data_IF_798890044384
#
_entry.id   IF_798890044384
#
_cell.length_a   1.000
_cell.length_b   1.000
_cell.length_c   1.000
_cell.angle_alpha   90.00
_cell.angle_beta   90.00
_cell.angle_gamma   90.00
#
_symmetry.space_group_name_H-M   'P 1'
#
loop_
_entity.id
_entity.type
_entity.pdbx_description
1 polymer ?
#
# COMPACT_ATOMS: atom_id res chain seq x y z
N UNK A 1 -21.51 7.77 18.61
CA UNK A 1 -20.29 7.32 17.38
C UNK A 1 -20.75 6.41 17.02
N UNK A 2 -20.88 5.75 15.35
CA UNK A 2 -21.35 4.77 14.94
C UNK A 2 -20.13 3.84 15.28
N UNK A 3 -20.73 1.99 15.48
CA UNK A 3 -19.61 1.27 15.74
C UNK A 3 -18.34 1.17 14.40
N UNK A 4 -19.25 0.65 13.18
CA UNK A 4 -18.66 0.67 12.21
C UNK A 4 -17.69 2.19 12.09
N UNK A 5 -17.78 3.23 12.62
CA UNK A 5 -16.71 3.94 11.98
C UNK A 5 -15.97 4.38 13.36
N UNK A 6 -16.03 3.88 14.72
CA UNK A 6 -15.18 3.96 15.67
C UNK A 6 -14.31 2.54 15.44
N UNK A 7 -15.10 1.27 15.32
CA UNK A 7 -14.15 -0.16 14.61
C UNK A 7 -12.92 0.43 13.33
N UNK A 8 -13.20 0.83 12.55
CA UNK A 8 -12.59 1.45 11.21
C UNK A 8 -11.55 3.22 11.78
N UNK A 9 -11.75 3.60 12.53
CA UNK A 9 -10.97 4.30 13.12
C UNK A 9 -9.42 3.88 14.08
N UNK A 10 -10.64 2.80 15.07
CA UNK A 10 -9.36 1.86 15.58
C UNK A 10 -8.85 1.07 14.80
N UNK A 11 -9.17 0.30 14.45
CA UNK A 11 -7.73 -0.57 13.30
C UNK A 11 -7.22 0.52 12.05
N UNK A 12 -7.12 1.57 11.88
CA UNK A 12 -5.99 2.61 10.86
C UNK A 12 -5.04 2.87 12.17
N UNK A 13 -5.98 3.52 13.60
CA UNK A 13 -4.65 3.52 14.60
C UNK A 13 -3.72 2.61 15.10
N UNK A 14 -4.53 1.53 15.17
CA UNK A 14 -3.37 0.17 15.46
C UNK A 14 -2.31 0.04 14.14
N UNK A 15 -2.88 -0.17 13.47
CA UNK A 15 -2.06 -0.16 12.42
C UNK A 15 -1.10 0.76 12.11
N UNK A 16 -1.00 2.09 12.28
CA UNK A 16 -0.08 2.71 12.44
C UNK A 16 0.56 2.92 13.59
N UNK A 17 0.46 2.23 14.71
CA UNK A 17 1.41 1.69 16.43
C UNK A 17 1.61 0.35 15.83
N UNK A 18 2.32 0.28 14.47
CA UNK A 18 2.33 -1.34 14.31
C UNK A 18 1.95 -2.70 15.14
N UNK A 19 0.88 -2.34 15.47
CA UNK A 19 -0.46 -3.34 16.19
C UNK A 19 -1.39 -4.26 14.72
N UNK A 20 -0.37 -4.79 13.82
CA UNK A 20 -1.38 -5.14 12.47
C UNK A 20 -2.31 -5.72 12.80
N UNK A 21 -2.03 -6.88 13.84
CA UNK A 21 -2.49 -8.11 14.50
C UNK A 21 -4.02 -7.61 14.80
N UNK A 22 -4.00 -6.55 15.61
CA UNK A 22 -5.47 -5.68 16.39
C UNK A 22 -5.92 -4.95 15.32
N UNK A 23 -5.22 -4.11 14.12
CA UNK A 23 -5.90 -3.66 13.06
C UNK A 23 -6.52 -4.58 12.65
N UNK A 24 -6.50 -5.97 12.20
CA UNK A 24 -7.12 -6.74 11.13
C UNK A 24 -7.96 -6.99 12.10
N UNK A 25 -8.29 -7.38 12.80
CA UNK A 25 -9.67 -8.09 14.11
C UNK A 25 -10.33 -6.98 13.99
N UNK A 26 -10.24 -5.26 14.31
CA UNK A 26 -11.25 -4.70 14.18
C UNK A 26 -11.94 -4.17 13.01
N UNK A 27 -11.00 -4.54 11.94
CA UNK A 27 -11.49 -4.45 10.63
C UNK A 27 -12.37 -5.90 10.23
N UNK A 28 -12.44 -7.01 10.93
CA UNK A 28 -13.12 -8.30 10.48
C UNK A 28 -14.45 -8.16 11.59
N UNK A 29 -14.29 -7.38 12.00
CA UNK A 29 -15.67 -6.84 13.38
C UNK A 29 -16.56 -5.71 12.52
N UNK A 30 -15.73 -5.21 11.72
CA UNK A 30 -16.46 -4.25 10.80
C UNK A 30 -17.37 -5.23 9.83
N UNK A 31 -16.36 -5.74 9.22
CA UNK A 31 -16.91 -7.07 8.30
C UNK A 31 -18.01 -7.70 8.50
N UNK A 32 -17.73 -8.12 9.76
CA UNK A 32 -19.17 -8.58 11.00
C UNK A 32 -20.52 -8.57 10.83
N UNK A 33 -20.19 -7.04 11.47
CA UNK A 33 -21.44 -6.02 11.42
C UNK A 33 -22.33 -6.10 10.02
N UNK A 34 -21.80 -5.68 9.29
CA UNK A 34 -21.74 -5.58 8.02
C UNK A 34 -21.05 -5.79 7.02
N UNK A 35 -21.27 -7.22 6.00
CA UNK A 35 -20.78 -7.97 5.41
C UNK A 35 -20.38 -7.17 3.77
N UNK A 36 -21.53 -5.89 3.59
CA UNK A 36 -21.09 -5.19 2.55
C UNK A 36 -20.29 -4.13 2.66
N UNK A 37 -19.75 -3.94 3.70
CA UNK A 37 -18.17 -3.08 3.81
C UNK A 37 -16.91 -4.08 3.24
N UNK A 38 -16.68 -5.35 3.29
CA UNK A 38 -15.76 -6.31 3.04
C UNK A 38 -15.31 -5.74 0.99
N UNK A 39 -15.84 -5.84 0.53
CA UNK A 39 -14.91 -5.06 -0.90
C UNK A 39 -14.63 -2.97 -0.47
N UNK A 40 -14.36 -2.87 0.71
CA UNK A 40 -14.01 -1.64 0.90
C UNK A 40 -13.17 -1.31 1.94
N UNK A 41 -12.34 -2.59 2.25
CA UNK A 41 -11.72 -2.56 3.18
C UNK A 41 -10.17 -2.64 3.16
N UNK A 42 -9.73 -1.72 1.91
CA UNK A 42 -8.41 -1.89 1.87
C UNK A 42 -6.90 -1.71 2.77
N UNK A 43 -7.89 -1.05 3.81
CA UNK A 43 -6.52 -1.05 4.53
C UNK A 43 -6.70 -2.29 6.21
N UNK A 44 -7.55 -3.29 5.67
CA UNK A 44 -7.83 -4.52 6.39
C UNK A 44 -6.66 -5.50 5.42
N UNK A 45 -6.47 -5.42 3.95
CA UNK A 45 -5.31 -5.78 2.62
C UNK A 45 -4.01 -5.88 2.99
N UNK A 46 -4.42 -4.49 3.49
CA UNK A 46 -2.64 -3.83 4.21
C UNK A 46 -2.13 -4.54 5.41
N UNK A 47 -2.54 -4.49 6.21
CA UNK A 47 -2.89 -5.54 7.78
C UNK A 47 -2.18 -6.00 7.35
N UNK A 48 -3.07 -7.46 6.60
CA UNK A 48 -2.92 -8.41 6.12
C UNK A 48 -1.39 -8.88 5.34
N UNK A 49 -1.12 -7.72 4.61
CA UNK A 49 0.28 -8.14 4.31
C UNK A 49 1.18 -8.18 4.62
N UNK A 50 1.15 -7.52 6.34
CA UNK A 50 2.31 -7.30 7.60
C UNK A 50 1.98 -8.14 8.16
N UNK A 51 1.14 -8.78 8.38
CA UNK A 51 0.54 -10.38 9.28
C UNK A 51 1.58 -11.54 8.29
N UNK A 52 2.13 -10.87 7.32
CA UNK A 52 2.53 -11.57 6.09
C UNK A 52 1.50 -13.24 5.97
N UNK A 53 0.21 -12.38 5.92
CA UNK A 53 -1.23 -13.50 5.49
C UNK A 53 -1.64 -12.63 3.55
N UNK A 54 -0.41 -13.15 2.97
CA UNK A 54 -0.21 -12.62 1.75
C UNK A 54 -1.63 -13.47 1.11
N UNK A 55 -2.07 -14.34 1.15
CA UNK A 55 -2.99 -14.72 0.25
C UNK A 55 -4.44 -14.59 0.57
N UNK A 56 -4.52 -13.80 2.21
CA UNK A 56 -6.06 -13.19 2.20
C UNK A 56 -5.70 -11.86 1.87
N UNK A 57 -4.32 -11.10 1.55
CA UNK A 57 -3.78 -9.56 1.43
C UNK A 57 -4.45 -9.53 -0.13
N UNK A 58 -3.83 -10.80 -0.86
CA UNK A 58 -4.71 -10.78 -2.51
C UNK A 58 -5.68 -10.65 -2.89
N UNK A 59 -6.48 -11.71 -1.94
CA UNK A 59 -7.52 -11.84 -1.80
C UNK A 59 -8.75 -10.72 -1.53
N UNK A 60 -8.39 -9.77 -0.57
CA UNK A 60 -9.22 -8.33 -0.35
C UNK A 60 -9.32 -7.61 -1.33
N UNK A 61 -7.80 -7.15 -1.68
CA UNK A 61 -7.27 -6.10 -2.72
C UNK A 61 -8.17 -6.71 -3.94
N UNK A 62 -7.75 -7.86 -4.62
CA UNK A 62 -9.14 -8.37 -5.77
C UNK A 62 -10.49 -8.16 -5.86
N UNK A 63 -11.17 -8.09 -4.41
CA UNK A 63 -12.29 -7.63 -3.64
C UNK A 63 -12.45 -6.42 -3.92
N UNK A 64 -11.48 -4.60 -3.33
CA UNK A 64 -11.75 -3.60 -3.75
C UNK A 64 -11.72 -3.39 -4.97
N UNK A 65 -10.24 -3.95 -5.87
CA UNK A 65 -10.54 -3.48 -7.58
C UNK A 65 -11.57 -4.09 -7.73
N UNK A 66 -12.67 -5.15 -7.51
CA UNK A 66 -13.70 -5.58 -8.61
C UNK A 66 -14.80 -4.25 -8.35
N UNK A 67 -14.64 -3.27 -7.13
CA UNK A 67 -15.69 -2.87 -6.52
C UNK A 67 -15.30 -1.22 -6.96
N UNK A 68 -14.10 -0.91 -7.32
CA UNK A 68 -13.55 0.36 -7.77
C UNK A 68 -11.99 -0.17 -8.55
N UNK A 69 -12.45 -0.49 -9.91
CA UNK A 69 -11.49 -0.72 -10.69
C UNK A 69 -10.89 0.24 -11.58
N UNK A 70 -10.71 1.68 -11.08
CA UNK A 70 -10.34 2.73 -11.49
C UNK A 70 -8.63 2.69 -10.48
N UNK A 71 -8.93 2.11 -9.23
CA UNK A 71 -8.06 2.24 -8.27
C UNK A 71 -6.70 1.63 -8.69
N UNK A 72 -5.53 2.16 -8.69
CA UNK A 72 -3.86 1.40 -9.42
C UNK A 72 -3.44 1.03 -8.13
N UNK A 73 -3.52 1.49 -7.30
CA UNK A 73 -3.02 1.48 -5.57
C UNK A 73 -3.16 -0.16 -5.24
N UNK A 74 -4.55 -0.78 -4.88
CA UNK A 74 -5.23 -1.70 -4.88
C UNK A 74 -4.48 -3.37 -5.68
N UNK A 75 -4.34 -2.55 -7.25
CA UNK A 75 -4.00 -3.41 -7.95
C UNK A 75 -2.33 -4.07 -7.80
N UNK A 76 -1.73 -2.77 -7.31
CA UNK A 76 -0.03 -2.57 -6.90
C UNK A 76 -0.05 -3.62 -5.45
N UNK A 77 -1.07 -3.74 -4.56
CA UNK A 77 -0.74 -4.44 -3.13
C UNK A 77 -0.84 -5.71 -3.67
N UNK A 78 -2.26 -5.98 -4.29
CA UNK A 78 -2.69 -7.76 -5.00
C UNK A 78 -1.16 -7.72 -5.35
N UNK A 79 -0.05 -7.44 -6.51
CA UNK A 79 0.75 -7.62 -6.85
C UNK A 79 2.01 -8.35 -5.86
N UNK A 80 2.02 -6.83 -4.95
CA UNK A 80 3.00 -7.04 -3.97
C UNK A 80 2.74 -8.46 -2.89
N UNK A 81 1.36 -8.61 -2.71
CA UNK A 81 1.51 -9.95 -1.88
C UNK A 81 1.76 -11.21 -2.62
N UNK A 82 1.57 -11.29 -4.25
CA UNK A 82 1.70 -12.26 -5.06
C UNK A 82 3.30 -13.03 -5.30
N UNK A 83 4.03 -11.76 -5.18
CA UNK A 83 5.40 -11.60 -5.71
C UNK A 83 6.53 -12.79 -4.75
N UNK A 84 6.46 -14.16 -5.91
CA UNK A 84 7.73 -15.02 -5.78
C UNK A 84 8.92 -15.08 -6.51
N UNK A 85 8.16 -14.02 -8.09
CA UNK A 85 9.22 -13.63 -8.75
C UNK A 85 8.38 -12.32 -9.64
N UNK A 86 9.40 -11.11 -9.41
CA UNK A 86 8.34 -10.23 -10.43
C UNK A 86 7.93 -10.37 -11.56
N UNK A 87 8.40 -11.05 -11.85
CA UNK A 87 7.92 -11.66 -14.04
C UNK A 87 7.05 -12.76 -13.76
N UNK A 88 6.70 -13.47 -12.28
CA UNK A 88 5.41 -13.93 -12.43
C UNK A 88 4.55 -13.45 -11.66
N UNK A 89 4.52 -12.11 -10.86
CA UNK A 89 3.43 -11.47 -10.42
C UNK A 89 3.13 -10.71 -11.60
N UNK A 90 3.54 -10.25 -12.18
CA UNK A 90 3.38 -8.88 -13.51
C UNK A 90 2.83 -9.39 -14.48
N UNK A 91 2.49 -11.10 -14.54
CA UNK A 91 1.71 -11.69 -15.80
C UNK A 91 0.25 -12.00 -14.70
N UNK A 92 0.72 -11.75 -13.43
CA UNK A 92 -1.27 -11.76 -12.53
C UNK A 92 -1.50 -10.73 -12.32
N UNK A 93 -0.89 -9.32 -12.73
CA UNK A 93 -1.10 -8.50 -12.41
C UNK A 93 -2.74 -7.70 -12.45
N UNK A 94 -3.66 -6.63 -11.39
CA UNK A 94 -4.49 -6.75 -11.90
C UNK A 94 -4.98 -5.54 -13.38
N UNK A 95 -5.86 -5.38 -14.34
CA UNK A 95 -6.26 -4.55 -15.36
C UNK A 95 -7.08 -3.58 -14.36
N UNK A 96 -6.52 -2.28 -14.60
CA UNK A 96 -7.29 -1.48 -13.93
C UNK A 96 -7.29 -0.02 -15.07
N UNK A 97 -8.33 0.96 -14.36
CA UNK A 97 -8.53 1.80 -15.26
C UNK A 97 -7.66 3.16 -14.95
N UNK A 98 -8.38 4.43 -15.62
CA UNK A 98 -7.21 5.42 -15.68
C UNK A 98 -7.75 6.01 -14.12
N UNK A 99 -6.66 5.90 -12.99
CA UNK A 99 -6.35 6.53 -11.69
C UNK A 99 -6.43 8.21 -12.28
N UNK A 100 -6.62 8.80 -11.55
CA UNK A 100 -6.92 10.48 -11.21
C UNK A 100 -4.94 11.08 -10.75
N UNK A 101 -4.68 9.77 -10.09
CA UNK A 101 -3.31 10.30 -9.18
C UNK A 101 -2.52 10.47 -10.21
N UNK A 102 -1.33 11.20 -10.82
CA UNK A 102 -0.50 11.40 -11.71
C UNK A 102 0.46 10.30 -11.13
N UNK A 103 0.96 10.40 -9.84
CA UNK A 103 2.35 9.07 -9.10
C UNK A 103 1.54 8.13 -9.10
N UNK A 104 0.49 7.99 -8.88
CA UNK A 104 -0.07 6.15 -9.13
C UNK A 104 -0.10 5.52 -10.72
N UNK A 105 -0.75 6.14 -11.50
CA UNK A 105 -0.04 5.92 -13.09
C UNK A 105 0.82 5.63 -13.33
N UNK A 106 1.97 6.20 -13.19
CA UNK A 106 3.33 6.01 -13.18
C UNK A 106 3.96 4.40 -11.94
N UNK A 107 3.50 4.78 -11.10
CA UNK A 107 3.50 3.44 -10.20
C UNK A 107 3.34 2.39 -10.88
N UNK A 108 1.73 2.04 -10.96
CA UNK A 108 1.26 1.06 -11.78
C UNK A 108 2.02 0.93 -13.03
N UNK A 109 2.61 2.01 -13.85
CA UNK A 109 2.98 1.36 -14.96
C UNK A 109 4.45 1.02 -14.79
N UNK A 110 5.30 1.32 -13.88
CA UNK A 110 6.25 0.80 -13.25
C UNK A 110 6.64 -0.63 -13.20
N UNK A 111 5.52 -1.04 -12.52
CA UNK A 111 5.02 -2.09 -11.90
C UNK A 111 4.46 -2.98 -12.80
N UNK A 112 3.48 -2.77 -14.18
CA UNK A 112 3.31 -3.55 -15.01
C UNK A 112 4.42 -3.48 -16.28
N UNK A 113 5.85 -3.15 -16.10
CA UNK A 113 6.68 -3.10 -17.01
C UNK A 113 6.57 -2.51 -17.74
N UNK A 114 5.83 -1.17 -17.88
CA UNK A 114 5.47 -0.46 -19.00
C UNK A 114 5.99 1.61 -18.26
N UNK A 115 6.65 1.59 -16.78
CA UNK A 115 7.11 2.38 -16.94
C UNK A 115 8.52 2.52 -16.41
N UNK A 116 9.25 3.52 -15.67
CA UNK A 116 10.58 3.51 -15.71
C UNK A 116 10.64 3.77 -13.92
N UNK A 117 11.94 4.06 -13.59
CA UNK A 117 12.20 4.62 -12.05
C UNK A 117 12.54 6.35 -12.43
N UNK A 118 12.89 6.79 -13.82
CA UNK A 118 12.98 7.69 -14.05
C UNK A 118 11.66 8.57 -14.34
N UNK A 119 11.01 8.20 -14.67
CA UNK A 119 9.90 8.38 -14.65
C UNK A 119 9.08 8.92 -13.17
N UNK A 120 8.72 8.06 -12.19
CA UNK A 120 8.82 7.99 -10.94
C UNK A 120 9.59 8.90 -10.03
N UNK A 121 10.44 9.43 -10.25
CA UNK A 121 11.72 10.64 -9.78
C UNK A 121 11.50 12.04 -10.47
N UNK A 122 10.78 11.84 -11.88
CA UNK A 122 9.88 13.00 -12.51
C UNK A 122 9.15 13.82 -11.57
N UNK A 123 8.05 12.77 -11.63
CA UNK A 123 6.76 12.77 -10.79
C UNK A 123 6.57 13.39 -9.56
N UNK A 124 7.99 12.80 -8.52
CA UNK A 124 8.21 13.56 -7.25
C UNK A 124 8.66 14.52 -7.48
N UNK A 125 8.68 15.32 -8.43
CA UNK A 125 8.98 16.72 -7.95
C UNK A 125 8.21 18.05 -8.03
N UNK A 126 7.14 17.81 -8.19
CA UNK A 126 5.56 18.52 -8.85
C UNK A 126 4.90 18.66 -7.53
N UNK A 127 4.84 18.12 -6.29
CA UNK A 127 4.54 18.09 -5.07
C UNK A 127 4.93 17.46 -3.83
N UNK A 128 4.87 17.46 -2.97
CA UNK A 128 5.41 17.54 -1.36
C UNK A 128 4.80 15.71 -1.17
N UNK A 129 3.41 15.30 -1.41
CA UNK A 129 2.71 14.45 -1.65
C UNK A 129 3.15 13.54 -2.54
N UNK A 130 3.40 13.90 -3.98
CA UNK A 130 3.93 13.41 -5.51
C UNK A 130 5.43 12.59 -4.72
N UNK A 131 5.70 13.76 -4.25
CA UNK A 131 7.38 13.28 -3.41
C UNK A 131 7.36 11.92 -2.75
N UNK A 132 6.40 12.02 -1.87
CA UNK A 132 6.40 11.18 -1.00
C UNK A 132 5.90 9.64 -1.81
N UNK A 133 4.74 9.85 -2.32
CA UNK A 133 4.05 8.62 -2.85
C UNK A 133 5.02 7.97 -4.07
N UNK A 134 5.65 8.42 -4.75
CA UNK A 134 6.88 8.69 -5.71
C UNK A 134 7.80 7.62 -5.29
N UNK A 135 8.43 8.03 -3.82
CA UNK A 135 9.37 7.40 -3.11
C UNK A 135 8.77 6.21 -2.65
N UNK A 136 7.70 5.96 -1.77
CA UNK A 136 6.93 4.79 -1.28
C UNK A 136 6.93 3.58 -1.92
N UNK A 137 6.58 4.37 -3.55
CA UNK A 137 6.40 3.31 -4.31
C UNK A 137 7.99 2.68 -5.09
N UNK A 138 8.64 3.97 -5.43
CA UNK A 138 9.93 3.05 -5.97
C UNK A 138 10.68 2.15 -4.61
N UNK A 139 10.19 2.21 -3.67
CA UNK A 139 11.12 1.77 -2.57
C UNK A 139 10.23 -0.37 -2.53
N UNK A 140 9.23 0.03 -2.56
CA UNK A 140 7.97 -1.00 -3.14
C UNK A 140 8.84 -1.85 -3.87
N UNK A 141 8.77 -0.98 -4.85
CA UNK A 141 9.04 -1.73 -6.49
C UNK A 141 10.39 -2.21 -6.35
N UNK A 142 11.39 -1.85 -6.06
CA UNK A 142 12.87 -2.51 -5.55
C UNK A 142 13.10 -3.20 -4.86
N UNK A 143 12.17 -3.40 -3.47
CA UNK A 143 11.98 -4.54 -2.68
C UNK A 143 11.67 -5.52 -2.98
N UNK A 144 10.59 -5.66 -4.33
CA UNK A 144 9.79 -6.83 -5.09
C UNK A 144 10.46 -7.31 -5.95
N UNK A 145 11.73 -6.81 -6.22
CA UNK A 145 13.02 -7.20 -7.17
C UNK A 145 13.83 -7.61 -6.35
N UNK A 146 14.20 -8.13 -5.31
CA UNK A 146 15.20 -8.12 -4.05
C UNK A 146 15.81 -7.02 -3.91
N UNK A 147 16.46 -5.63 -4.01
CA UNK A 147 16.58 -4.80 -4.05
C UNK A 147 16.51 -4.18 -2.69
N UNK A 148 16.51 -4.91 -1.55
CA UNK A 148 16.34 -4.47 -0.14
C UNK A 148 17.28 -2.95 0.58
N UNK A 149 18.23 -3.43 -0.18
CA UNK A 149 19.09 -1.69 0.24
C UNK A 149 18.30 -0.43 -0.24
N UNK A 150 18.06 0.04 -1.64
CA UNK A 150 17.75 0.28 -2.60
C UNK A 150 16.15 0.63 -1.78
N UNK A 151 15.49 -0.44 -1.69
CA UNK A 151 13.92 -0.38 -1.05
C UNK A 151 14.27 0.08 0.37
N UNK A 152 15.03 0.17 1.47
CA UNK A 152 15.04 0.66 2.57
C UNK A 152 15.21 2.25 2.38
N UNK A 153 16.28 2.73 1.64
CA UNK A 153 16.68 3.82 1.11
C UNK A 153 15.33 4.65 0.69
N UNK A 154 14.89 4.45 -0.13
CA UNK A 154 13.49 4.93 -1.23
C UNK A 154 12.28 5.32 0.15
N UNK A 155 12.00 3.97 1.03
CA UNK A 155 11.21 4.24 1.95
C UNK A 155 11.47 4.93 2.56
N UNK A 156 12.51 4.88 3.29
CA UNK A 156 13.41 5.98 4.46
C UNK A 156 13.04 7.33 3.71
N UNK A 157 13.39 7.85 2.57
CA UNK A 157 13.17 9.13 2.64
C UNK A 157 12.20 9.48 2.01
N UNK A 158 10.83 8.69 2.09
CA UNK A 158 9.46 8.81 1.92
C UNK A 158 8.90 9.34 3.30
N UNK A 159 8.97 8.19 4.41
CA UNK A 159 8.72 8.54 5.37
C UNK A 159 9.42 9.43 6.34
N UNK A 160 10.55 10.72 6.11
CA UNK A 160 11.54 11.27 6.09
C UNK A 160 11.02 12.46 5.05
N UNK A 161 9.94 12.55 4.39
CA UNK A 161 9.78 13.99 3.54
C UNK A 161 8.90 14.67 4.26
N UNK A 162 8.42 16.05 3.61
CA UNK A 162 7.70 16.72 4.24
C UNK A 162 5.94 16.67 4.55
N UNK A 163 5.82 15.78 3.52
CA UNK A 163 4.12 14.95 3.58
C UNK A 163 4.55 13.86 4.30
N UNK A 164 5.20 12.82 4.80
CA UNK A 164 5.34 11.72 5.51
C UNK A 164 4.99 12.06 6.79
N UNK A 165 6.06 13.05 7.32
CA UNK A 165 6.06 13.50 8.70
C UNK A 165 4.63 13.97 8.99
N UNK A 166 3.98 15.10 7.99
CA UNK A 166 2.84 15.89 8.41
C UNK A 166 1.85 15.40 8.03
N UNK A 167 1.12 14.96 7.07
CA UNK A 167 0.25 14.79 6.39
C UNK A 167 -0.52 14.25 7.60
N UNK A 168 -0.56 13.41 8.10
CA UNK A 168 -1.22 12.58 8.83
C UNK A 168 -1.74 11.16 7.97
N UNK A 169 -2.14 11.11 6.68
CA UNK A 169 -2.32 9.99 6.19
C UNK A 169 -1.53 8.88 6.49
N UNK A 170 -2.75 8.11 5.97
CA UNK A 170 -2.78 6.59 6.46
C UNK A 170 -1.57 6.03 5.82
N UNK A 171 -1.20 6.24 4.14
CA UNK A 171 0.37 5.55 3.53
C UNK A 171 1.55 6.40 4.29
N UNK A 172 1.49 7.20 4.80
CA UNK A 172 2.64 8.05 5.33
C UNK A 172 3.16 7.16 6.48
N UNK A 173 1.75 6.50 7.77
CA UNK A 173 1.92 5.51 8.65
C UNK A 173 2.69 4.13 8.03
N UNK A 174 2.08 3.55 7.06
CA UNK A 174 2.33 2.68 6.50
C UNK A 174 3.87 2.72 6.13
N UNK A 175 4.72 3.99 5.47
CA UNK A 175 5.90 3.82 5.25
C UNK A 175 7.12 3.72 6.54
N UNK A 176 6.09 4.40 7.94
CA UNK A 176 7.37 3.92 9.26
C UNK A 176 7.16 2.26 9.13
N UNK A 177 5.76 1.45 9.38
CA UNK A 177 5.41 0.42 9.45
C UNK A 177 6.43 -0.55 8.89
N UNK A 178 6.44 -0.51 7.81
CA UNK A 178 7.06 -0.84 6.99
C UNK A 178 8.55 -0.60 7.47
N UNK A 179 9.18 -0.16 7.47
CA UNK A 179 10.33 0.34 7.63
C UNK A 179 10.84 -1.00 9.28
N UNK A 180 9.78 -0.17 10.14
CA UNK A 180 10.03 -0.97 11.51
C UNK A 180 10.00 -2.46 11.33
N UNK A 181 8.95 -3.34 10.29
CA UNK A 181 8.76 -4.79 10.19
C UNK A 181 9.78 -5.16 9.20
N UNK A 182 10.16 -4.18 8.82
CA UNK A 182 11.18 -5.29 8.10
C UNK A 182 12.89 -4.73 8.58
N UNK A 183 12.98 -3.99 9.98
CA UNK A 183 14.09 -3.79 10.93
C UNK A 183 14.74 -2.99 10.07
N UNK A 184 14.77 -1.97 9.74
CA UNK A 184 15.29 -1.13 8.82
C UNK A 184 15.20 0.11 9.67
N UNK A 185 14.84 0.43 10.97
CA UNK A 185 14.76 1.35 11.89
C UNK A 185 16.06 1.52 12.64
N UNK A 186 17.00 2.56 12.43
CA UNK A 186 18.11 2.38 13.67
C UNK A 186 17.89 2.33 15.00
#
# INVERSE_FOLDING_TARGET
>A
MDPISTLTRRGMAKFARDDVEGSVADFDQVIALDGRRAPYMWQRGLSLYYLDDFDAGAAQFRRDVAVNPNDTEEAIWAFLCEVRSFEGAKKNMLTVGPDPRGYMREAYALFAGDGSEERMREIAKRSAADEFYAKLYLGLYKESRGDAEGARVDIAAAANSAYGRGSGDYMAALADVHLKRRGWVE
#
